data_IF_020274150366
#
_entry.id   IF_020274150366
#
_cell.length_a   1.000
_cell.length_b   1.000
_cell.length_c   1.000
_cell.angle_alpha   90.00
_cell.angle_beta   90.00
_cell.angle_gamma   90.00
#
_symmetry.space_group_name_H-M   'P 1'
#
loop_
_entity.id
_entity.type
_entity.pdbx_description
1 polymer ?
#
# COMPACT_ATOMS: atom_id res chain seq x y z
N UNK A 1 0.98 6.32 -34.77
CA UNK A 1 1.01 5.64 -33.81
C UNK A 1 1.69 6.08 -33.14
N UNK A 2 3.02 6.52 -34.17
CA UNK A 2 4.69 7.33 -32.81
C UNK A 2 3.81 8.45 -31.95
N UNK A 3 3.09 8.98 -32.34
CA UNK A 3 2.55 10.36 -31.52
C UNK A 3 2.14 9.96 -29.92
N UNK A 4 1.24 8.46 -29.65
CA UNK A 4 0.80 8.18 -28.76
C UNK A 4 1.95 7.77 -27.55
N UNK A 5 3.24 6.92 -28.48
CA UNK A 5 4.34 6.64 -27.80
C UNK A 5 4.94 7.60 -26.56
N UNK A 6 5.25 9.37 -27.22
CA UNK A 6 5.34 9.93 -26.58
C UNK A 6 4.90 10.41 -25.59
N UNK A 7 3.45 10.91 -25.93
CA UNK A 7 2.89 11.25 -24.89
C UNK A 7 2.84 10.57 -23.29
N UNK A 8 2.84 9.02 -23.85
CA UNK A 8 2.83 8.11 -22.89
C UNK A 8 4.36 8.12 -22.02
N UNK A 9 5.34 8.38 -22.77
CA UNK A 9 6.41 7.91 -22.13
C UNK A 9 7.20 9.71 -21.05
N UNK A 10 5.85 10.82 -22.05
CA UNK A 10 6.42 11.98 -20.94
C UNK A 10 5.06 12.06 -19.48
N UNK A 11 4.24 11.22 -19.85
CA UNK A 11 3.26 11.10 -18.63
C UNK A 11 3.83 10.36 -17.42
N UNK A 12 4.58 9.25 -18.18
CA UNK A 12 5.49 7.78 -17.33
C UNK A 12 6.76 8.46 -16.64
N UNK A 13 7.13 9.60 -17.08
CA UNK A 13 8.56 10.58 -16.60
C UNK A 13 7.89 11.46 -15.53
N UNK A 14 6.81 12.30 -15.85
CA UNK A 14 6.04 13.13 -15.18
C UNK A 14 5.40 12.29 -13.79
N UNK A 15 4.97 11.10 -13.62
CA UNK A 15 4.49 10.36 -12.75
C UNK A 15 5.79 9.80 -12.05
N UNK A 16 6.75 9.40 -12.25
CA UNK A 16 8.24 9.52 -11.70
C UNK A 16 9.09 10.25 -11.14
N UNK A 17 8.82 11.76 -11.35
CA UNK A 17 9.34 12.62 -10.85
C UNK A 17 8.23 12.92 -9.59
N UNK A 18 7.10 13.02 -9.78
CA UNK A 18 6.20 13.36 -9.12
C UNK A 18 5.91 12.63 -8.01
N UNK A 19 5.98 11.22 -8.19
CA UNK A 19 6.19 10.04 -7.09
C UNK A 19 7.33 9.89 -6.28
N UNK A 20 8.64 11.04 -6.87
CA UNK A 20 9.90 10.93 -5.87
C UNK A 20 9.64 12.26 -5.32
N UNK A 21 8.94 13.18 -5.24
CA UNK A 21 8.57 14.34 -4.94
C UNK A 21 7.70 14.45 -3.94
N UNK A 22 6.49 13.51 -4.03
CA UNK A 22 5.62 12.81 -3.26
C UNK A 22 6.41 12.14 -1.57
N UNK A 23 6.96 11.33 -2.32
CA UNK A 23 8.30 10.54 -0.95
C UNK A 23 8.19 11.51 -0.45
N UNK A 24 9.33 12.47 -0.99
CA UNK A 24 10.63 13.33 -0.36
C UNK A 24 9.65 14.46 0.98
N UNK A 25 8.33 14.90 0.40
CA UNK A 25 7.27 15.58 0.79
C UNK A 25 6.98 15.02 2.04
N UNK A 26 6.27 13.84 1.81
CA UNK A 26 5.55 13.01 2.91
C UNK A 26 6.58 12.45 3.94
N UNK A 27 7.69 12.02 3.78
CA UNK A 27 8.77 11.88 4.35
C UNK A 27 9.26 13.13 5.39
N UNK A 28 9.56 14.27 4.99
CA UNK A 28 10.10 15.58 5.71
C UNK A 28 9.04 16.11 6.32
N UNK A 29 7.56 15.84 5.67
CA UNK A 29 6.19 16.74 6.81
C UNK A 29 5.58 15.76 7.33
N UNK A 30 5.24 14.58 6.92
CA UNK A 30 4.36 13.90 7.58
C UNK A 30 5.55 12.62 8.35
N UNK A 31 5.83 11.83 8.05
CA UNK A 31 6.42 10.68 8.70
C UNK A 31 7.45 10.95 9.76
N UNK A 32 8.34 11.61 9.00
CA UNK A 32 9.45 12.08 10.02
C UNK A 32 8.74 12.30 11.23
N UNK A 33 8.13 13.61 11.69
CA UNK A 33 7.33 14.73 12.40
C UNK A 33 6.50 13.19 13.33
N UNK A 34 5.72 12.47 12.65
CA UNK A 34 4.83 11.89 13.02
C UNK A 34 5.01 10.68 14.72
N UNK A 35 6.71 10.17 13.58
CA UNK A 35 7.89 9.35 13.93
C UNK A 35 8.32 10.22 15.14
N UNK A 36 9.01 11.34 15.44
CA UNK A 36 9.32 12.01 16.29
C UNK A 36 8.28 12.41 16.97
N UNK A 37 6.97 12.64 16.68
CA UNK A 37 6.20 12.91 17.78
C UNK A 37 6.10 11.49 18.63
N UNK A 38 5.91 10.72 17.90
CA UNK A 38 5.39 8.98 18.66
C UNK A 38 6.71 8.86 19.85
N UNK A 39 8.16 9.16 19.33
CA UNK A 39 9.36 8.55 20.16
C UNK A 39 9.91 9.77 21.01
N UNK A 40 9.36 10.80 20.99
CA UNK A 40 9.67 12.01 21.40
C UNK A 40 9.48 11.97 23.18
N UNK A 41 8.35 10.92 23.67
CA UNK A 41 8.37 10.63 24.76
C UNK A 41 8.19 9.50 25.46
N UNK A 42 9.25 8.90 24.22
CA UNK A 42 9.75 7.76 24.65
C UNK A 42 11.43 7.17 24.76
N UNK A 43 11.75 8.31 24.74
CA UNK A 43 13.47 7.25 24.42
C UNK A 43 14.85 8.05 24.37
N UNK A 44 15.54 7.87 24.77
CA UNK A 44 17.16 8.63 24.38
C UNK A 44 17.61 8.92 23.27
N UNK A 45 18.33 10.02 22.74
CA UNK A 45 18.44 10.82 21.53
C UNK A 45 18.92 9.47 20.30
N UNK A 46 20.01 8.74 20.51
CA UNK A 46 20.97 7.77 20.00
C UNK A 46 19.89 6.62 19.38
N UNK A 47 19.19 6.05 20.50
CA UNK A 47 18.52 4.80 19.77
C UNK A 47 17.06 5.18 19.21
N UNK A 48 16.56 6.61 19.65
CA UNK A 48 15.46 7.28 18.83
C UNK A 48 15.44 7.50 17.12
N UNK A 49 16.94 7.95 17.19
CA UNK A 49 17.10 8.06 14.98
C UNK A 49 16.87 7.00 14.46
N UNK A 50 17.69 5.76 15.65
CA UNK A 50 17.53 4.47 14.20
C UNK A 50 15.93 3.91 14.13
N UNK A 51 15.25 3.83 15.43
CA UNK A 51 13.37 3.63 15.16
C UNK A 51 12.56 4.69 14.74
N UNK A 52 13.41 5.95 14.39
CA UNK A 52 12.52 6.74 13.33
C UNK A 52 12.35 6.23 11.86
N UNK A 53 13.80 6.49 11.87
CA UNK A 53 14.08 5.97 10.46
C UNK A 53 13.10 4.57 9.43
N UNK A 54 13.53 3.75 10.88
CA UNK A 54 12.78 2.33 10.37
C UNK A 54 10.89 2.33 10.74
N UNK A 55 10.81 3.28 11.41
CA UNK A 55 9.33 4.00 10.90
C UNK A 55 9.04 4.08 10.07
N UNK A 56 9.62 4.85 9.88
CA UNK A 56 9.46 6.02 8.44
C UNK A 56 9.41 5.37 7.08
N UNK A 57 10.35 4.50 7.44
CA UNK A 57 10.29 3.57 6.05
C UNK A 57 9.33 2.59 5.98
N UNK A 58 8.74 2.29 7.10
CA UNK A 58 7.47 1.18 7.11
C UNK A 58 6.65 1.97 6.79
N UNK A 59 6.00 3.20 7.19
CA UNK A 59 4.84 3.80 6.94
C UNK A 59 4.54 4.47 5.31
N UNK A 60 5.78 4.62 5.13
CA UNK A 60 6.09 4.84 3.34
C UNK A 60 5.71 3.58 2.81
N UNK A 61 6.02 2.71 3.45
CA UNK A 61 5.85 1.01 2.06
C UNK A 61 4.08 1.21 2.40
N UNK A 62 3.58 1.04 3.29
CA UNK A 62 2.24 0.84 3.98
C UNK A 62 1.42 2.31 2.95
N UNK A 63 1.64 3.58 2.85
CA UNK A 63 1.01 4.55 2.58
C UNK A 63 1.08 4.04 1.09
N UNK A 64 2.39 3.72 0.48
CA UNK A 64 2.49 3.00 -0.82
C UNK A 64 1.12 2.37 -0.80
N UNK A 65 1.43 0.78 -0.77
CA UNK A 65 0.56 -0.07 -0.78
C UNK A 65 -0.92 0.31 -0.97
N UNK A 66 -1.50 1.03 0.23
CA UNK A 66 -3.23 0.85 0.84
C UNK A 66 -3.31 2.19 -0.29
N UNK A 67 -2.47 3.59 -0.92
CA UNK A 67 -2.78 4.53 -2.15
C UNK A 67 -2.82 3.52 -3.67
N UNK A 68 -2.05 2.36 -3.73
CA UNK A 68 -2.57 1.50 -4.86
C UNK A 68 -3.75 0.78 -5.05
N UNK A 69 -3.61 0.08 -3.63
CA UNK A 69 -4.82 -0.62 -3.53
C UNK A 69 -6.35 0.00 -3.05
N UNK A 70 -6.69 1.63 -2.60
CA UNK A 70 -7.18 2.33 -3.11
C UNK A 70 -7.49 2.48 -4.67
N UNK A 71 -6.73 2.63 -5.33
CA UNK A 71 -6.73 3.70 -6.71
C UNK A 71 -7.18 2.35 -7.27
N UNK A 72 -7.00 0.92 -7.42
CA UNK A 72 -7.40 -0.39 -7.74
C UNK A 72 -9.02 0.04 -7.35
N UNK A 73 -9.68 -0.47 -6.34
CA UNK A 73 -10.49 -0.54 -5.93
C UNK A 73 -11.65 0.50 -6.78
N UNK A 74 -11.06 1.55 -6.53
CA UNK A 74 -12.00 2.91 -6.97
C UNK A 74 -12.03 2.56 -8.66
N UNK A 75 -11.52 1.68 -9.52
CA UNK A 75 -11.04 1.42 -11.01
C UNK A 75 -12.43 -0.03 -10.66
N UNK A 76 -12.43 -1.07 -9.96
CA UNK A 76 -13.08 -1.82 -9.77
C UNK A 76 -14.55 -1.87 -9.61
N UNK A 77 -14.69 -0.48 -8.51
CA UNK A 77 -16.47 -0.28 -8.22
C UNK A 77 -16.95 0.47 -9.59
N UNK A 78 -15.94 0.99 -10.63
CA UNK A 78 -17.12 1.58 -11.66
C UNK A 78 -17.40 0.96 -12.72
N UNK A 79 -16.83 -0.43 -12.31
CA UNK A 79 -17.50 -1.79 -13.42
C UNK A 79 -18.68 -2.58 -13.09
N UNK A 80 -19.98 -1.94 -13.97
CA UNK A 80 -21.16 -2.63 -13.14
C UNK A 80 -21.41 -3.87 -13.10
N UNK A 81 -20.57 -4.99 -13.24
CA UNK A 81 -20.39 -6.37 -12.75
C UNK A 81 -19.85 -6.39 -11.36
N UNK A 82 -19.37 -5.12 -10.58
CA UNK A 82 -18.19 -5.38 -9.76
C UNK A 82 -19.14 -6.15 -8.62
N UNK A 83 -20.17 -5.27 -8.36
CA UNK A 83 -21.01 -4.97 -6.95
C UNK A 83 -22.78 -6.16 -7.72
N UNK A 84 -22.67 -6.11 -8.77
CA UNK A 84 -23.71 -7.03 -9.78
C UNK A 84 -23.27 -8.38 -9.88
N UNK A 85 -23.70 -9.90 -8.75
CA UNK A 85 -23.34 -10.51 -9.54
C UNK A 85 -23.94 -10.93 -10.60
N UNK A 86 -25.71 -10.59 -11.32
CA UNK A 86 -26.04 -10.99 -12.61
C UNK A 86 -25.09 -10.55 -13.36
N UNK A 87 -25.02 -9.72 -13.82
CA UNK A 87 -24.13 -9.18 -14.72
C UNK A 87 -22.77 -9.97 -14.98
N UNK A 88 -21.84 -10.60 -14.05
CA UNK A 88 -20.62 -11.67 -14.20
C UNK A 88 -21.41 -12.47 -14.97
N UNK A 89 -22.16 -12.91 -15.54
CA UNK A 89 -22.62 -14.32 -15.99
C UNK A 89 -23.25 -13.56 -17.48
N UNK A 90 -23.61 -12.38 -17.41
CA UNK A 90 -24.60 -11.67 -18.77
C UNK A 90 -23.76 -11.82 -20.20
N UNK A 91 -24.05 -12.27 -20.90
CA UNK A 91 -23.62 -12.67 -22.27
C UNK A 91 -22.60 -13.77 -22.37
N UNK A 92 -22.14 -14.66 -21.03
CA UNK A 92 -21.20 -15.73 -21.17
C UNK A 92 -22.02 -17.07 -22.23
N UNK A 93 -20.73 -17.54 -23.13
CA UNK A 93 -19.72 -17.51 -23.09
C UNK A 93 -18.96 -16.21 -23.63
N UNK A 94 -19.66 -15.49 -24.83
CA UNK A 94 -19.30 -14.49 -25.97
C UNK A 94 -19.86 -13.13 -24.95
N UNK A 95 -19.14 -12.67 -24.13
CA UNK A 95 -19.03 -11.29 -23.30
C UNK A 95 -18.88 -10.12 -24.12
N UNK A 96 -19.73 -9.11 -24.13
CA UNK A 96 -19.36 -8.04 -24.92
C UNK A 96 -18.71 -6.89 -23.54
N UNK A 97 -17.27 -7.14 -23.38
CA UNK A 97 -16.82 -6.50 -22.47
C UNK A 97 -16.70 -4.66 -22.71
N UNK A 98 -17.43 -4.58 -22.13
CA UNK A 98 -18.20 -2.84 -22.42
C UNK A 98 -16.71 -2.05 -21.64
N UNK A 99 -15.81 -1.52 -22.44
CA UNK A 99 -14.92 -1.04 -22.26
C UNK A 99 -14.86 0.24 -22.26
N UNK A 100 -15.81 0.99 -22.50
CA UNK A 100 -16.69 2.28 -22.50
C UNK A 100 -16.87 3.28 -21.20
N UNK A 101 -15.61 3.33 -20.00
CA UNK A 101 -16.75 3.57 -18.78
C UNK A 101 -15.01 4.91 -18.87
N UNK A 102 -14.15 4.29 -18.64
CA UNK A 102 -12.38 5.13 -18.15
C UNK A 102 -11.75 5.24 -19.52
N UNK A 103 -11.19 5.99 -20.22
CA UNK A 103 -11.01 6.96 -21.17
C UNK A 103 -9.16 6.23 -21.03
N UNK A 104 -8.32 6.36 -19.74
CA UNK A 104 -7.44 5.97 -19.04
C UNK A 104 -6.91 4.38 -19.62
N UNK A 105 -8.51 3.82 -18.92
CA UNK A 105 -7.66 2.22 -19.56
C UNK A 105 -7.98 1.87 -21.37
N UNK A 106 -8.59 2.46 -21.81
CA UNK A 106 -8.33 2.88 -23.02
C UNK A 106 -7.24 2.21 -23.92
N UNK A 107 -6.19 2.39 -23.29
CA UNK A 107 -4.96 2.57 -23.92
C UNK A 107 -4.60 0.56 -23.46
N UNK A 108 -4.56 0.07 -22.93
CA UNK A 108 -4.94 -1.68 -22.75
C UNK A 108 -5.77 -2.23 -23.49
N UNK A 109 -5.62 -2.43 -24.66
CA UNK A 109 -6.60 -2.86 -25.11
C UNK A 109 -7.14 -4.80 -24.84
N UNK A 110 -6.00 -5.31 -24.13
CA UNK A 110 -5.76 -6.40 -23.94
C UNK A 110 -5.31 -7.55 -22.62
N UNK A 111 -5.12 -6.48 -21.70
CA UNK A 111 -4.92 -6.64 -20.00
C UNK A 111 -5.86 -8.07 -19.57
N UNK A 112 -5.01 -9.29 -19.53
CA UNK A 112 -5.64 -10.41 -19.07
C UNK A 112 -6.48 -10.52 -17.89
N UNK A 113 -8.21 -10.74 -17.78
CA UNK A 113 -8.52 -10.56 -16.29
C UNK A 113 -8.64 -11.73 -15.61
N UNK A 114 -7.76 -12.39 -15.87
CA UNK A 114 -7.08 -13.49 -14.75
C UNK A 114 -5.43 -12.65 -13.90
N UNK A 115 -5.00 -12.27 -15.35
CA UNK A 115 -3.70 -11.50 -14.43
C UNK A 115 -3.90 -10.50 -13.57
N UNK A 116 -5.01 -9.31 -14.09
CA UNK A 116 -5.64 -8.57 -12.72
C UNK A 116 -6.03 -9.07 -11.44
N UNK A 117 -6.66 -10.09 -11.44
CA UNK A 117 -7.42 -11.08 -9.71
C UNK A 117 -6.23 -11.11 -9.44
N UNK A 118 -4.94 -12.29 -10.07
CA UNK A 118 -3.51 -12.74 -9.45
C UNK A 118 -3.17 -10.95 -8.69
N UNK A 119 -3.15 -10.35 -9.37
CA UNK A 119 -1.89 -8.77 -9.48
C UNK A 119 -2.62 -8.25 -7.68
N UNK A 120 -3.66 -8.21 -8.35
CA UNK A 120 -4.86 -7.73 -7.21
C UNK A 120 -4.87 -8.70 -5.56
N UNK A 121 -4.97 -10.01 -6.16
CA UNK A 121 -4.47 -11.00 -4.91
C UNK A 121 -2.87 -11.04 -3.87
N UNK A 122 -2.20 -10.67 -4.75
CA UNK A 122 -0.90 -10.42 -4.52
C UNK A 122 -0.59 -9.83 -3.75
N UNK A 123 -0.89 -8.33 -4.06
CA UNK A 123 -1.27 -6.87 -3.84
C UNK A 123 -1.64 -7.11 -2.12
N UNK A 124 -3.04 -7.32 -2.16
CA UNK A 124 -3.49 -7.54 -0.75
C UNK A 124 -3.61 -7.92 0.12
N UNK A 125 -2.96 -9.30 -0.41
CA UNK A 125 -1.93 -10.27 0.72
C UNK A 125 -0.60 -9.46 1.33
N UNK A 126 0.08 -8.86 0.22
CA UNK A 126 1.40 -8.08 0.55
C UNK A 126 0.66 -6.76 1.31
N UNK A 127 -0.37 -6.37 1.28
CA UNK A 127 -0.82 -5.12 2.15
C UNK A 127 -1.07 -5.76 3.19
N UNK A 128 -1.86 -6.82 3.74
CA UNK A 128 -1.92 -7.45 5.11
C UNK A 128 -0.83 -7.97 5.48
N UNK A 129 0.06 -8.63 5.07
CA UNK A 129 1.56 -8.53 5.37
C UNK A 129 2.19 -7.19 6.56
N UNK A 130 2.08 -6.05 5.12
CA UNK A 130 2.49 -5.05 5.47
C UNK A 130 2.27 -4.69 7.22
N UNK A 131 0.72 -4.48 7.39
CA UNK A 131 -0.12 -3.92 8.11
C UNK A 131 0.03 -4.82 9.69
N UNK A 132 0.42 -6.54 9.18
CA UNK A 132 0.76 -7.10 10.68
C UNK A 132 2.35 -6.86 11.31
N UNK A 133 3.19 -6.96 10.39
CA UNK A 133 4.34 -6.70 10.44
C UNK A 133 4.62 -5.25 10.92
N UNK A 134 3.94 -4.30 10.74
CA UNK A 134 3.36 -3.04 11.46
C UNK A 134 3.32 -2.98 12.76
N UNK A 135 2.20 -3.69 12.96
CA UNK A 135 1.52 -4.12 13.85
C UNK A 135 2.74 -4.87 14.97
N UNK A 136 3.16 -5.73 14.76
CA UNK A 136 4.77 -6.04 15.07
C UNK A 136 5.89 -5.65 15.73
N UNK A 137 6.27 -4.70 14.74
CA UNK A 137 7.29 -3.49 14.99
C UNK A 137 6.37 -2.54 16.49
N UNK A 138 5.13 -1.67 16.26
CA UNK A 138 4.72 -1.18 17.11
C UNK A 138 4.32 -1.93 18.04
N UNK A 139 3.99 -2.98 18.66
CA UNK A 139 4.13 -3.85 19.93
C UNK A 139 5.68 -3.90 20.50
N UNK A 140 6.89 -4.19 19.87
CA UNK A 140 7.91 -4.67 19.68
C UNK A 140 8.48 -3.25 20.91
N UNK A 141 8.00 -1.90 19.89
CA UNK A 141 8.60 -1.45 20.37
C UNK A 141 7.60 -0.31 21.80
N UNK A 142 6.63 -0.95 21.80
CA UNK A 142 5.47 -0.70 23.35
C UNK A 142 5.97 -1.21 24.43
N UNK A 143 5.97 -2.91 23.97
CA UNK A 143 6.85 -3.51 25.34
C UNK A 143 8.64 -3.10 25.48
N UNK A 144 9.14 -2.86 24.83
CA UNK A 144 10.40 -2.42 25.22
C UNK A 144 10.28 -1.37 25.85
N UNK A 145 9.18 -0.35 25.50
CA UNK A 145 9.15 0.36 26.10
C UNK A 145 8.66 0.85 27.39
N UNK A 146 7.57 0.08 27.82
CA UNK A 146 7.12 -0.68 29.07
C UNK A 146 8.10 -1.04 29.89
N UNK A 147 9.24 -1.43 29.41
CA UNK A 147 10.14 -2.33 30.47
C UNK A 147 11.26 -1.58 30.73
N UNK A 148 11.62 -0.57 30.25
CA UNK A 148 12.87 1.11 30.33
C UNK A 148 13.58 0.13 29.59
N UNK A 149 13.28 -0.56 28.37
CA UNK A 149 14.89 -1.17 27.62
C UNK A 149 15.54 -2.46 28.72
N UNK A 150 14.78 -3.05 29.52
CA UNK A 150 15.18 -4.39 29.95
C UNK A 150 14.56 -5.15 28.43
N UNK A 151 15.33 -5.98 28.26
CA UNK A 151 14.90 -7.18 26.78
C UNK A 151 13.93 -8.08 27.80
N UNK A 152 12.24 -7.51 28.02
CA UNK A 152 11.34 -8.65 27.60
C UNK A 152 11.06 -9.69 26.91
N UNK A 153 10.92 -10.66 26.99
CA UNK A 153 10.80 -12.18 25.82
C UNK A 153 10.22 -11.32 25.10
N UNK A 154 10.42 -12.26 24.19
CA UNK A 154 9.95 -11.87 22.72
C UNK A 154 8.37 -12.12 22.47
N UNK A 155 7.74 -11.18 21.85
CA UNK A 155 6.77 -10.66 21.85
C UNK A 155 5.68 -11.96 20.71
N UNK A 156 5.86 -12.94 19.99
CA UNK A 156 5.97 -13.72 19.47
C UNK A 156 5.25 -15.13 20.53
N UNK A 157 5.76 -15.58 21.76
CA UNK A 157 5.38 -16.16 22.65
C UNK A 157 3.79 -15.64 23.24
N UNK A 158 3.72 -14.30 23.52
CA UNK A 158 2.46 -14.06 23.90
C UNK A 158 0.59 -14.28 23.25
N UNK A 159 0.89 -15.40 22.24
CA UNK A 159 -0.18 -15.08 21.34
C UNK A 159 -0.43 -16.87 22.14
N UNK A 160 0.49 -17.89 22.85
CA UNK A 160 -0.06 -19.12 23.05
C UNK A 160 -0.81 -18.93 24.18
N UNK A 161 -0.91 -18.37 24.87
CA UNK A 161 -1.58 -18.37 26.81
C UNK A 161 -3.22 -17.94 26.43
N UNK A 162 -3.77 -17.40 25.20
CA UNK A 162 -5.41 -16.85 24.87
C UNK A 162 -5.91 -18.15 24.21
N UNK A 163 -5.87 -19.85 24.49
CA UNK A 163 -6.81 -20.45 24.52
C UNK A 163 -6.86 -21.09 25.61
#
# INVERSE_FOLDING_TARGET
MAIQGAEATYIMLLFSVAFFCARFLLDRLVYKPLAVYLFSRLMNDEAKQVKIVKFSESIWKLTYYASVQAWVLSIIKQEPWSLDKMQYFDGWPNQYMAYYSIPFLRMQPEFPTSLYYMFNTMLLTLFVFHVYWGKLIFLMIKKQLNNRGQVGDDVRSDSEEEE
#
